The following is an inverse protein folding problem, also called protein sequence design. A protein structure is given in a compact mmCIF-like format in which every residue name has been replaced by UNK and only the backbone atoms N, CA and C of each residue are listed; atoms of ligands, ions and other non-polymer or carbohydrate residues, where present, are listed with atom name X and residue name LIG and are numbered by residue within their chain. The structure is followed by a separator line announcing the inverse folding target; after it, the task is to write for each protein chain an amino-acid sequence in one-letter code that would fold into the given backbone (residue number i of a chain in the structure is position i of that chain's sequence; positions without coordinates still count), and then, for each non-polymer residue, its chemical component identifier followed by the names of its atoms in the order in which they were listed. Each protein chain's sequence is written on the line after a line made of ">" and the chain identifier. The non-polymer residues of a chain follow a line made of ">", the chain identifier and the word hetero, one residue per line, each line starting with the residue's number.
data_IF_854785923812
#
_entry.id   IF_854785923812
#
_cell.length_a   1.000
_cell.length_b   1.000
_cell.length_c   1.000
_cell.angle_alpha   90.00
_cell.angle_beta   90.00
_cell.angle_gamma   90.00
#
_symmetry.space_group_name_H-M   'P 1'
#
loop_
_entity.id
_entity.type
_entity.pdbx_description
1 polymer ?
#
# COMPACT_ATOMS: atom_id res chain seq x y z
N UNK A 1 25.56 -29.62 32.79
CA UNK A 1 24.98 -28.79 33.03
C UNK A 1 24.28 -28.21 34.08
N UNK A 2 24.12 -27.43 34.92
CA UNK A 2 24.04 -27.19 36.08
C UNK A 2 21.92 -26.79 35.50
N UNK A 3 21.26 -27.51 35.91
CA UNK A 3 19.75 -27.28 35.85
C UNK A 3 19.11 -25.85 35.77
N UNK A 4 19.77 -25.27 36.34
CA UNK A 4 19.29 -23.87 36.00
C UNK A 4 19.99 -22.78 34.61
N UNK A 5 21.11 -23.26 34.29
CA UNK A 5 21.36 -23.40 32.63
C UNK A 5 20.57 -23.50 31.87
N UNK A 6 20.13 -24.92 31.87
CA UNK A 6 19.20 -25.28 30.76
C UNK A 6 17.92 -24.70 31.02
N UNK A 7 17.46 -24.37 32.25
CA UNK A 7 15.90 -23.52 32.12
C UNK A 7 15.89 -22.29 31.60
N UNK A 8 17.65 -21.71 31.75
CA UNK A 8 17.82 -20.41 31.10
C UNK A 8 17.69 -20.67 29.76
N UNK A 9 18.67 -21.41 28.98
CA UNK A 9 18.67 -21.53 27.24
C UNK A 9 17.02 -21.99 27.29
N UNK A 10 16.27 -22.84 27.92
CA UNK A 10 14.92 -22.84 27.36
C UNK A 10 14.30 -21.56 27.08
N UNK A 11 14.15 -20.59 28.16
CA UNK A 11 13.36 -19.45 28.22
C UNK A 11 13.80 -18.68 27.01
N UNK A 12 15.25 -18.27 26.95
CA UNK A 12 15.72 -17.69 26.05
C UNK A 12 15.17 -18.23 24.57
N UNK A 13 15.10 -19.32 24.70
CA UNK A 13 14.58 -20.24 23.19
C UNK A 13 12.95 -19.67 22.90
N UNK A 14 12.71 -19.62 23.65
CA UNK A 14 11.14 -19.27 23.66
C UNK A 14 10.98 -17.85 23.41
N UNK A 15 11.98 -16.84 24.01
CA UNK A 15 11.76 -15.64 24.26
C UNK A 15 12.16 -15.46 22.46
N UNK A 16 13.40 -15.74 21.88
CA UNK A 16 13.24 -15.76 20.60
C UNK A 16 12.17 -16.20 19.49
N UNK A 17 11.54 -17.15 19.89
CA UNK A 17 10.05 -17.59 18.91
C UNK A 17 9.59 -16.26 19.17
N UNK A 18 9.25 -16.00 20.19
CA UNK A 18 8.18 -14.78 20.48
C UNK A 18 8.88 -13.15 19.73
N UNK A 19 9.65 -13.14 19.15
CA UNK A 19 10.43 -12.37 18.66
C UNK A 19 9.76 -11.75 17.39
N UNK A 20 9.21 -12.67 16.44
CA UNK A 20 8.59 -12.43 15.34
C UNK A 20 7.26 -11.31 15.55
N UNK A 21 6.60 -12.49 16.42
CA UNK A 21 5.32 -11.83 16.80
C UNK A 21 4.92 -10.47 17.54
N UNK A 22 5.95 -10.37 17.97
CA UNK A 22 6.87 -9.34 18.86
C UNK A 22 6.54 -8.09 17.92
N UNK A 23 7.51 -8.26 16.97
CA UNK A 23 7.88 -7.20 16.19
C UNK A 23 7.01 -6.77 15.01
N UNK A 24 6.00 -7.64 15.12
CA UNK A 24 5.16 -7.51 13.88
C UNK A 24 3.93 -6.44 14.11
N UNK A 25 3.92 -7.15 16.33
CA UNK A 25 3.06 -6.03 16.87
C UNK A 25 3.82 -4.47 17.01
N UNK A 26 4.59 -4.73 17.44
CA UNK A 26 5.32 -3.29 17.30
C UNK A 26 5.15 -2.48 16.23
N UNK A 27 5.76 -2.81 15.03
CA UNK A 27 5.59 -2.29 13.67
C UNK A 27 4.17 -1.98 13.56
N UNK A 28 2.99 -2.63 14.16
CA UNK A 28 1.21 -2.56 13.74
C UNK A 28 1.23 -1.16 14.51
N UNK A 29 1.66 -0.72 15.95
CA UNK A 29 1.24 -0.38 16.96
C UNK A 29 2.91 0.96 16.52
N UNK A 30 3.33 1.02 15.71
CA UNK A 30 4.06 2.19 15.61
C UNK A 30 3.37 3.18 14.49
N UNK A 31 2.56 1.58 13.27
CA UNK A 31 1.97 2.30 12.08
C UNK A 31 0.39 2.88 12.82
N UNK A 32 -0.49 2.53 13.75
CA UNK A 32 -1.40 3.23 14.12
C UNK A 32 -1.34 4.48 15.00
N UNK A 33 -0.21 4.63 15.65
CA UNK A 33 0.52 5.75 16.57
C UNK A 33 0.32 6.84 15.31
N UNK A 34 0.21 7.07 14.45
CA UNK A 34 0.89 8.08 13.48
C UNK A 34 2.28 8.68 13.57
N UNK A 35 3.10 7.99 14.23
CA UNK A 35 4.51 8.74 14.25
C UNK A 35 5.42 8.88 12.79
N UNK A 36 4.77 8.19 11.88
CA UNK A 36 5.11 8.99 10.99
C UNK A 36 5.02 10.69 10.91
N UNK A 37 3.93 11.17 11.24
CA UNK A 37 3.93 12.52 11.37
C UNK A 37 5.12 12.97 11.93
N UNK A 38 5.73 12.86 12.87
CA UNK A 38 7.16 13.41 14.04
C UNK A 38 8.29 13.24 13.19
N UNK A 39 8.30 12.54 12.11
CA UNK A 39 9.24 12.49 11.04
C UNK A 39 9.19 12.92 9.84
N UNK A 40 10.22 13.69 9.63
CA UNK A 40 10.29 14.62 8.38
C UNK A 40 10.50 13.38 7.49
N UNK A 41 9.03 13.71 6.43
CA UNK A 41 8.93 13.20 4.84
C UNK A 41 9.69 12.31 4.23
N UNK A 42 11.31 12.77 4.24
CA UNK A 42 12.39 12.49 3.86
C UNK A 42 12.92 11.22 5.08
N UNK A 43 12.82 10.64 5.82
CA UNK A 43 12.81 9.62 6.86
C UNK A 43 12.16 8.65 5.77
N UNK A 44 13.80 7.74 5.31
CA UNK A 44 13.26 6.59 4.74
C UNK A 44 12.23 5.60 5.58
N UNK A 45 11.42 4.62 4.86
CA UNK A 45 10.80 3.63 5.64
C UNK A 45 12.19 2.68 6.33
N UNK A 46 13.31 2.73 5.78
CA UNK A 46 14.42 1.98 6.69
C UNK A 46 14.29 2.49 8.07
N UNK A 47 14.29 3.89 8.16
CA UNK A 47 14.35 4.02 9.67
C UNK A 47 13.34 3.40 11.13
N UNK A 48 12.59 3.80 10.73
CA UNK A 48 11.13 3.74 11.08
C UNK A 48 11.01 2.00 11.15
N UNK A 49 11.45 1.17 10.13
CA UNK A 49 11.57 -0.67 10.33
C UNK A 49 13.16 -0.58 11.20
N UNK A 50 14.36 0.33 11.54
CA UNK A 50 15.31 -0.02 12.16
C UNK A 50 14.59 -0.04 13.85
N UNK A 51 13.70 1.22 13.99
CA UNK A 51 13.43 1.71 15.54
C UNK A 51 12.61 0.39 15.86
N UNK A 52 11.78 -0.10 14.74
CA UNK A 52 10.89 -0.91 15.32
C UNK A 52 11.59 -2.28 15.51
N UNK A 53 13.03 -2.71 15.01
CA UNK A 53 14.07 -3.87 15.25
C UNK A 53 14.39 -3.46 16.58
N UNK A 54 14.99 -2.54 17.15
CA UNK A 54 15.68 -2.17 18.06
C UNK A 54 14.80 -1.97 19.15
N UNK A 55 13.76 -2.01 19.35
CA UNK A 55 12.42 -1.98 20.67
C UNK A 55 11.92 -3.36 20.79
N UNK A 56 12.14 -3.77 19.27
CA UNK A 56 11.33 -5.45 19.96
C UNK A 56 12.88 -6.27 20.53
N UNK A 57 14.23 -6.21 19.99
CA UNK A 57 14.70 -6.34 20.48
C UNK A 57 15.32 -6.03 21.71
N UNK A 58 15.11 -4.93 22.39
CA UNK A 58 15.30 -4.45 23.68
C UNK A 58 14.05 -5.02 24.94
N UNK A 59 12.93 -5.10 24.30
CA UNK A 59 11.64 -5.81 25.00
C UNK A 59 12.38 -7.23 25.43
N UNK A 60 12.61 -8.21 24.06
CA UNK A 60 13.09 -9.38 24.37
C UNK A 60 14.05 -9.83 24.97
N UNK A 61 15.24 -8.33 24.97
CA UNK A 61 16.63 -8.66 26.11
C UNK A 61 16.24 -8.19 27.77
N UNK A 62 15.29 -7.17 27.79
CA UNK A 62 14.75 -7.17 28.68
C UNK A 62 13.89 -7.70 29.79
N UNK A 63 13.44 -9.02 28.97
CA UNK A 63 12.79 -10.31 29.51
C UNK A 63 13.32 -11.18 29.82
N UNK A 64 14.43 -11.70 29.14
CA UNK A 64 15.47 -12.40 29.23
C UNK A 64 16.47 -11.85 30.39
N UNK A 65 16.64 -10.62 30.89
CA UNK A 65 17.55 -10.02 32.03
C UNK A 65 16.76 -10.41 33.23
N UNK A 66 15.17 -10.32 33.10
CA UNK A 66 14.28 -10.48 34.40
C UNK A 66 14.49 -11.84 34.71
N UNK A 67 14.67 -13.18 33.62
CA UNK A 67 14.78 -14.49 33.97
C UNK A 67 15.90 -14.72 34.37
N UNK A 68 16.97 -14.15 33.88
CA UNK A 68 18.29 -14.49 34.53
C UNK A 68 18.53 -14.41 35.95
N UNK A 69 18.02 -12.50 36.39
CA UNK A 69 17.95 -12.30 37.64
C UNK A 69 16.88 -13.32 38.69
N UNK A 70 15.72 -13.49 37.91
CA UNK A 70 15.05 -14.58 39.35
C UNK A 70 16.50 -15.47 39.27
N UNK A 71 16.38 -16.51 38.16
CA UNK A 71 16.92 -17.60 37.98
C UNK A 71 18.45 -17.66 38.94
N UNK A 72 19.49 -16.89 38.85
CA UNK A 72 20.51 -16.68 38.79
C UNK A 72 20.75 -15.81 40.36
N UNK A 73 20.17 -14.86 40.69
CA UNK A 73 19.85 -13.89 41.79
C UNK A 73 21.39 -12.90 42.02
N UNK A 74 22.24 -12.84 40.78
CA UNK A 74 23.35 -12.66 40.15
C UNK A 74 23.09 -11.00 38.98
N UNK A 75 23.48 -10.05 39.39
CA UNK A 75 23.29 -9.07 38.14
C UNK A 75 24.65 -9.56 37.53
N UNK A 76 25.71 -9.71 37.58
CA UNK A 76 26.51 -9.90 36.47
C UNK A 76 25.88 -11.25 35.44
N UNK A 77 25.59 -12.09 35.98
CA UNK A 77 24.97 -12.89 35.03
C UNK A 77 23.50 -12.44 34.08
N UNK A 78 22.86 -11.70 34.92
CA UNK A 78 21.53 -10.71 34.28
C UNK A 78 22.38 -10.10 33.40
N UNK A 79 23.33 -9.11 33.50
CA UNK A 79 23.71 -8.22 32.26
C UNK A 79 24.23 -9.46 30.88
N UNK A 80 25.23 -10.17 31.23
CA UNK A 80 25.74 -10.91 29.61
C UNK A 80 24.05 -11.74 29.13
N UNK A 81 23.03 -12.09 29.81
CA UNK A 81 21.91 -12.64 29.46
C UNK A 81 21.29 -11.43 28.67
N UNK A 82 20.62 -10.55 29.24
CA UNK A 82 20.38 -9.30 28.57
C UNK A 82 21.02 -8.96 26.95
N UNK A 83 22.75 -8.28 27.24
CA UNK A 83 23.90 -8.59 26.16
C UNK A 83 23.43 -9.47 24.75
N UNK A 84 23.65 -10.84 25.82
CA UNK A 84 23.79 -12.18 24.34
C UNK A 84 22.07 -11.89 23.55
N UNK A 85 21.31 -11.60 24.47
CA UNK A 85 20.03 -12.23 23.99
C UNK A 85 19.66 -11.01 23.09
N UNK A 86 20.08 -9.43 23.62
CA UNK A 86 19.82 -7.74 22.50
C UNK A 86 20.60 -8.37 21.41
N UNK A 87 21.53 -8.98 21.16
CA UNK A 87 22.71 -9.01 20.21
C UNK A 87 21.99 -10.19 18.94
N UNK A 88 21.43 -11.19 19.26
CA UNK A 88 21.00 -12.23 19.01
C UNK A 88 19.81 -12.27 17.96
N UNK A 89 18.52 -11.23 19.43
CA UNK A 89 17.11 -10.77 18.63
C UNK A 89 17.68 -9.28 17.61
N UNK A 90 18.39 -8.39 17.30
CA UNK A 90 18.55 -7.85 16.70
C UNK A 90 19.31 -8.64 15.28
N UNK A 91 20.11 -9.17 14.99
CA UNK A 91 20.61 -10.40 14.06
C UNK A 91 19.48 -10.86 13.58
N UNK A 92 18.89 -11.90 14.24
CA UNK A 92 17.43 -12.43 14.03
C UNK A 92 16.64 -11.38 13.06
N UNK A 93 16.37 -10.47 13.88
CA UNK A 93 15.42 -9.34 13.40
C UNK A 93 16.22 -8.43 11.82
N UNK A 94 17.33 -8.57 12.03
CA UNK A 94 18.10 -7.85 10.92
C UNK A 94 17.40 -8.84 9.56
N UNK A 95 17.88 -10.42 9.59
CA UNK A 95 18.00 -11.26 8.74
C UNK A 95 16.89 -11.94 8.25
N UNK A 96 16.11 -11.82 9.09
CA UNK A 96 13.87 -12.27 9.25
C UNK A 96 13.63 -11.49 8.35
N UNK A 97 13.65 -10.33 8.25
CA UNK A 97 13.36 -8.69 7.86
C UNK A 97 14.07 -8.73 6.07
N UNK A 98 14.31 -9.47 5.47
CA UNK A 98 13.65 -8.79 4.17
C UNK A 98 12.04 -8.99 4.38
N UNK A 99 11.89 -7.77 4.71
CA UNK A 99 10.16 -7.53 4.90
C UNK A 99 10.27 -6.90 3.41
N UNK A 100 8.99 -7.41 2.87
CA UNK A 100 8.64 -7.40 1.80
C UNK A 100 8.11 -5.55 1.87
N UNK A 101 8.29 -4.28 1.40
CA UNK A 101 7.97 -3.03 2.26
C UNK A 101 6.03 -3.47 2.43
N UNK A 102 6.25 -3.60 3.79
CA UNK A 102 4.91 -3.35 4.71
C UNK A 102 3.92 -2.23 3.84
N UNK A 103 3.50 -1.89 2.41
CA UNK A 103 3.13 -1.01 1.92
C UNK A 103 0.93 -0.99 2.79
N UNK A 104 0.60 0.43 3.12
CA UNK A 104 -0.84 0.28 3.21
C UNK A 104 -1.08 -0.73 2.36
N UNK A 105 -2.36 -1.73 2.79
CA UNK A 105 -3.33 -2.31 2.37
C UNK A 105 -3.54 -1.93 1.10
N UNK A 106 -3.23 -3.24 -0.28
CA UNK A 106 -4.03 -2.37 -1.31
C UNK A 106 -5.55 -2.14 -1.43
N UNK A 107 -6.02 -2.12 -0.55
CA UNK A 107 -7.44 -1.20 -0.24
C UNK A 107 -7.49 -0.06 0.08
N UNK A 108 -6.37 0.38 0.83
CA UNK A 108 -5.94 2.11 1.45
C UNK A 108 -5.45 2.93 0.13
N UNK A 109 -4.93 2.20 -1.11
CA UNK A 109 -4.52 2.67 -2.36
C UNK A 109 -6.03 2.95 -2.97
N UNK A 110 -7.24 1.95 -2.91
CA UNK A 110 -8.32 2.80 -3.93
C UNK A 110 -9.10 3.83 -2.72
N UNK A 111 -9.07 3.37 -1.98
CA UNK A 111 -9.78 4.27 -0.90
C UNK A 111 -9.12 5.70 -1.17
N UNK A 112 -7.69 6.24 -1.06
CA UNK A 112 -7.06 7.50 -1.39
C UNK A 112 -7.30 8.07 -2.82
N UNK A 113 -7.22 6.87 -3.76
CA UNK A 113 -7.34 7.67 -4.98
C UNK A 113 -8.84 7.79 -5.22
N UNK A 114 -10.07 7.44 -4.39
CA UNK A 114 -11.56 7.68 -4.70
C UNK A 114 -11.89 8.97 -3.38
N UNK A 115 -11.08 9.19 -2.64
CA UNK A 115 -11.63 10.05 -1.19
C UNK A 115 -10.74 11.14 -1.02
N UNK A 116 -9.47 11.26 -1.30
CA UNK A 116 -8.84 12.50 -0.96
C UNK A 116 -9.38 13.96 -1.44
N UNK A 117 -10.25 13.85 -2.79
CA UNK A 117 -10.97 14.94 -3.11
C UNK A 117 -12.41 15.51 -2.15
N UNK A 118 -12.50 14.52 -1.14
CA UNK A 118 -13.51 15.10 -0.28
C UNK A 118 -12.70 15.46 0.68
N UNK A 119 -12.60 16.90 0.98
CA UNK A 119 -12.33 17.69 1.95
C UNK A 119 -13.03 17.44 3.31
N UNK A 120 -14.29 16.96 3.46
CA UNK A 120 -15.88 16.29 4.40
C UNK A 120 -15.80 14.66 4.33
N UNK A 121 -15.23 13.54 4.28
CA UNK A 121 -15.57 12.60 4.58
C UNK A 121 -15.32 12.40 6.17
N UNK A 122 -16.77 12.97 6.95
CA UNK A 122 -16.84 12.77 8.15
C UNK A 122 -16.57 10.95 9.06
N UNK A 123 -15.65 11.19 9.55
CA UNK A 123 -15.02 10.10 10.37
C UNK A 123 -16.36 9.03 11.25
N UNK A 124 -17.48 9.60 11.17
CA UNK A 124 -18.68 9.32 11.57
C UNK A 124 -19.92 8.52 11.10
N UNK A 125 -19.90 8.08 9.38
CA UNK A 125 -20.27 7.54 9.43
C UNK A 125 -20.08 5.83 8.25
N UNK A 126 -20.55 4.49 9.21
CA UNK A 126 -20.16 3.52 8.90
C UNK A 126 -20.68 3.06 7.26
N UNK A 127 -19.63 2.47 6.80
CA UNK A 127 -19.59 1.80 5.22
C UNK A 127 -19.03 3.45 4.62
N UNK A 128 -18.20 3.34 4.22
CA UNK A 128 -17.69 3.97 3.02
C UNK A 128 -18.40 3.08 1.62
N UNK A 129 -19.58 3.39 1.20
CA UNK A 129 -20.11 3.35 -0.18
C UNK A 129 -18.98 3.45 -1.42
N UNK A 130 -18.31 2.59 -2.00
CA UNK A 130 -18.16 3.67 -3.18
C UNK A 130 -18.24 4.60 -3.95
N UNK A 131 -17.68 5.65 -4.64
CA UNK A 131 -18.79 6.75 -5.14
C UNK A 131 -18.94 6.48 -6.91
N UNK A 132 -19.37 5.38 -7.00
CA UNK A 132 -19.53 4.53 -8.17
C UNK A 132 -20.81 3.22 -7.99
N UNK A 133 -21.71 2.74 -8.91
CA UNK A 133 -22.03 1.43 -8.92
C UNK A 133 -21.16 0.64 -9.07
N UNK A 134 -21.01 -0.67 -8.27
CA UNK A 134 -20.17 -1.90 -8.77
C UNK A 134 -20.59 -2.66 -9.86
N UNK A 135 -19.68 -2.41 -10.67
CA UNK A 135 -19.69 -3.40 -12.00
C UNK A 135 -18.37 -4.36 -12.77
N UNK A 136 -18.44 -5.26 -12.92
CA UNK A 136 -17.40 -5.92 -13.96
C UNK A 136 -17.43 -5.55 -15.11
N UNK A 137 -17.43 -4.58 -15.97
CA UNK A 137 -17.43 -4.13 -16.90
C UNK A 137 -16.12 -4.04 -17.63
N UNK A 138 -14.81 -4.19 -17.08
CA UNK A 138 -13.78 -4.57 -18.02
C UNK A 138 -13.61 -5.95 -18.28
N UNK A 139 -14.14 -6.78 -17.74
CA UNK A 139 -14.25 -8.22 -18.53
C UNK A 139 -15.47 -8.27 -19.63
N UNK A 140 -16.62 -7.76 -19.52
CA UNK A 140 -17.27 -7.06 -20.48
C UNK A 140 -16.94 -6.68 -21.74
N UNK A 141 -16.24 -5.79 -21.72
CA UNK A 141 -15.14 -5.27 -22.81
C UNK A 141 -14.11 -5.82 -23.29
N UNK A 142 -13.94 -7.09 -22.21
CA UNK A 142 -12.55 -7.67 -22.98
C UNK A 142 -10.93 -7.10 -22.44
N UNK A 143 -11.17 -5.88 -21.67
CA UNK A 143 -9.99 -5.00 -21.08
C UNK A 143 -9.69 -5.54 -19.38
N UNK A 144 -10.13 -6.86 -18.89
CA UNK A 144 -9.18 -6.63 -17.77
C UNK A 144 -7.95 -7.58 -17.80
N UNK A 145 -7.47 -6.33 -17.27
CA UNK A 145 -5.66 -6.85 -17.00
C UNK A 145 -5.67 -8.18 -15.94
N UNK A 146 -4.66 -7.92 -15.61
CA UNK A 146 -4.28 -9.47 -14.69
C UNK A 146 -2.94 -8.66 -13.94
N UNK A 147 -2.68 -9.87 -13.04
CA UNK A 147 -1.66 -9.75 -12.44
C UNK A 147 -1.62 -8.64 -11.01
N UNK A 148 -3.22 -8.07 -10.93
CA UNK A 148 -3.04 -7.26 -9.80
C UNK A 148 -3.30 -7.80 -8.64
N UNK A 149 -2.78 -7.33 -7.26
CA UNK A 149 -3.44 -7.31 -6.36
C UNK A 149 -4.93 -7.94 -5.46
N UNK A 150 -5.20 -6.08 -5.98
CA UNK A 150 -6.52 -5.76 -5.28
C UNK A 150 -7.43 -4.96 -6.90
N UNK A 151 -8.73 -4.93 -7.29
CA UNK A 151 -9.20 -4.02 -8.09
C UNK A 151 -10.41 -3.59 -7.23
N UNK A 152 -11.51 -2.69 -7.76
CA UNK A 152 -12.53 -2.07 -7.91
C UNK A 152 -12.87 -1.49 -9.06
N UNK A 153 -14.16 -1.95 -9.66
CA UNK A 153 -14.37 -1.12 -10.75
C UNK A 153 -16.16 -0.58 -10.90
N UNK A 154 -16.70 0.09 -11.82
CA UNK A 154 -18.10 0.33 -11.44
C UNK A 154 -18.55 1.39 -12.90
N UNK A 155 -19.19 2.04 -12.56
CA UNK A 155 -20.03 3.04 -13.53
C UNK A 155 -20.08 4.52 -12.34
N UNK A 156 -19.47 5.49 -12.80
CA UNK A 156 -19.55 6.65 -12.05
C UNK A 156 -20.79 7.49 -12.81
N UNK A 157 -21.66 8.25 -12.02
CA UNK A 157 -23.56 8.74 -12.86
C UNK A 157 -23.39 10.15 -11.42
N UNK A 158 -23.48 10.81 -12.31
CA UNK A 158 -23.85 12.29 -11.63
C UNK A 158 -24.81 12.32 -10.13
N UNK A 159 -25.34 10.83 -9.91
CA UNK A 159 -25.84 10.77 -8.61
C UNK A 159 -24.35 10.15 -7.84
N UNK A 160 -23.63 9.82 -7.92
CA UNK A 160 -22.15 9.39 -7.47
C UNK A 160 -21.72 9.86 -6.18
N UNK A 161 -21.90 10.87 -6.03
CA UNK A 161 -21.35 12.26 -5.18
C UNK A 161 -21.33 13.81 -5.44
N UNK A 162 -20.53 14.74 -4.58
CA UNK A 162 -20.98 15.85 -5.43
C UNK A 162 -19.89 16.13 -6.06
N UNK A 163 -18.50 15.73 -6.30
CA UNK A 163 -17.12 15.84 -7.27
C UNK A 163 -18.10 15.43 -8.57
N UNK A 164 -18.86 14.43 -8.71
CA UNK A 164 -19.18 13.95 -10.14
C UNK A 164 -20.59 14.04 -10.81
N UNK A 165 -21.20 15.30 -10.31
CA UNK A 165 -22.18 15.98 -10.58
C UNK A 165 -22.54 16.41 -12.30
N UNK A 166 -21.39 16.53 -13.16
CA UNK A 166 -21.03 16.56 -14.28
C UNK A 166 -21.01 15.59 -15.41
N UNK A 167 -20.92 14.13 -14.56
CA UNK A 167 -20.35 12.59 -15.33
C UNK A 167 -21.61 11.97 -15.05
N UNK A 168 -22.15 11.34 -16.33
CA UNK A 168 -23.49 11.25 -16.96
C UNK A 168 -23.56 9.61 -16.52
N UNK A 169 -22.24 8.86 -17.31
CA UNK A 169 -22.09 7.87 -17.48
C UNK A 169 -20.44 7.18 -17.87
N UNK A 170 -19.41 7.40 -16.93
CA UNK A 170 -18.01 6.77 -17.09
C UNK A 170 -17.72 5.43 -16.11
N UNK A 171 -17.68 4.95 -17.14
CA UNK A 171 -16.71 3.44 -16.55
C UNK A 171 -15.21 3.42 -16.02
N UNK A 172 -15.10 3.25 -14.39
CA UNK A 172 -14.20 3.38 -13.90
C UNK A 172 -13.49 2.10 -13.38
N UNK A 173 -12.28 1.87 -13.62
CA UNK A 173 -11.60 0.33 -12.87
C UNK A 173 -10.27 1.05 -12.42
N UNK A 174 -9.86 0.60 -10.81
CA UNK A 174 -9.20 0.93 -10.51
C UNK A 174 -8.31 -0.48 -10.10
N UNK A 175 -7.00 -0.98 -10.51
CA UNK A 175 -6.25 -2.38 -10.34
C UNK A 175 -4.96 -1.41 -9.66
N UNK A 176 -4.59 -2.76 -8.18
CA UNK A 176 -3.36 -2.15 -7.31
C UNK A 176 -2.41 -3.45 -7.84
N UNK A 177 -1.09 -3.24 -8.53
CA UNK A 177 0.16 -3.76 -8.30
C UNK A 177 0.53 -3.83 -7.48
N UNK A 178 1.63 -4.81 -7.05
CA UNK A 178 2.84 -5.01 -6.05
C UNK A 178 3.98 -3.81 -6.83
N UNK A 179 4.71 -3.04 -5.80
CA UNK A 179 5.41 -2.12 -6.01
C UNK A 179 6.10 -1.95 -7.61
N UNK A 180 5.91 -0.66 -7.84
CA UNK A 180 6.04 -0.09 -9.14
C UNK A 180 8.25 -0.23 -9.51
N UNK A 181 8.30 -0.25 -8.20
CA UNK A 181 10.19 0.02 -8.13
C UNK A 181 10.92 -1.78 -8.48
N UNK A 182 10.07 -2.45 -7.80
CA UNK A 182 10.57 -3.83 -7.93
C UNK A 182 9.96 -4.95 -8.97
N UNK A 183 8.75 -4.09 -9.61
CA UNK A 183 8.17 -5.09 -10.65
C UNK A 183 7.21 -4.06 -11.77
N UNK A 184 7.45 -4.03 -13.07
CA UNK A 184 6.86 -2.99 -14.06
C UNK A 184 5.71 -3.38 -14.36
N UNK A 185 5.09 -4.60 -13.69
CA UNK A 185 3.49 -5.04 -14.05
C UNK A 185 2.25 -3.40 -13.97
N UNK A 186 2.16 -2.84 -13.49
CA UNK A 186 1.45 -1.93 -13.99
C UNK A 186 1.51 -1.34 -15.48
N UNK A 187 3.20 -1.02 -15.31
CA UNK A 187 3.29 -0.32 -17.09
C UNK A 187 3.17 -1.35 -17.99
N UNK A 188 3.45 -2.51 -17.46
CA UNK A 188 3.15 -3.75 -19.13
C UNK A 188 1.40 -4.08 -18.92
N UNK A 189 0.90 -4.09 -17.78
CA UNK A 189 -0.52 -4.13 -17.79
C UNK A 189 -0.95 -2.86 -19.16
N UNK A 190 -0.81 -1.50 -18.58
CA UNK A 190 -1.17 -0.74 -19.36
C UNK A 190 -0.60 -0.35 -21.13
N UNK A 191 0.55 -1.40 -21.53
CA UNK A 191 1.23 -2.03 -22.82
C UNK A 191 0.15 -2.71 -23.31
N UNK A 192 -0.44 -3.50 -22.43
CA UNK A 192 -1.17 -4.84 -23.43
C UNK A 192 -2.22 -4.26 -23.05
N UNK A 193 -3.17 -3.08 -22.92
CA UNK A 193 -4.19 -2.77 -22.97
C UNK A 193 -4.49 -1.64 -24.10
N UNK A 194 -3.42 -0.69 -24.31
CA UNK A 194 -2.65 -0.01 -25.09
C UNK A 194 -3.22 -0.23 -26.33
N UNK A 195 -1.88 -1.84 -26.23
CA UNK A 195 -2.18 -2.70 -27.75
C UNK A 195 -3.41 -3.35 -28.11
N UNK A 196 -4.07 -3.70 -27.47
CA UNK A 196 -5.46 -4.65 -27.57
C UNK A 196 -5.80 -3.40 -27.58
N UNK A 197 -6.30 -2.09 -27.45
CA UNK A 197 -7.03 -1.23 -28.32
C UNK A 197 -7.04 -0.64 -29.38
N UNK A 198 -5.72 -0.92 -29.79
CA UNK A 198 -5.15 -0.14 -30.98
C UNK A 198 -5.63 -1.35 -32.30
N UNK A 199 -5.38 -2.75 -32.23
CA UNK A 199 -5.50 -3.96 -32.37
C UNK A 199 -7.36 -3.87 -32.53
N UNK A 200 -7.74 -3.12 -31.68
CA UNK A 200 -9.58 -3.05 -32.00
C UNK A 200 -10.06 -1.63 -32.66
N UNK A 201 -8.90 -1.13 -33.44
CA UNK A 201 -9.34 0.17 -34.30
C UNK A 201 -9.32 1.80 -33.35
N UNK A 202 -8.99 1.90 -32.15
CA UNK A 202 -9.03 2.70 -31.60
C UNK A 202 -7.33 3.35 -31.72
N UNK A 203 -7.44 4.88 -32.23
CA UNK A 203 -6.59 5.75 -31.90
C UNK A 203 -5.71 6.27 -31.01
N UNK A 204 -4.66 6.07 -30.45
CA UNK A 204 -4.08 7.25 -29.67
C UNK A 204 -3.96 8.81 -29.95
N UNK A 205 -4.49 9.12 -29.07
CA UNK A 205 -4.71 10.86 -29.20
C UNK A 205 -4.28 11.50 -27.92
N UNK A 206 -3.43 12.84 -27.68
CA UNK A 206 -2.77 13.26 -26.69
C UNK A 206 -3.86 13.48 -25.17
N UNK A 207 -3.15 13.13 -24.07
CA UNK A 207 -3.34 13.39 -23.17
C UNK A 207 -3.65 14.53 -22.74
N UNK A 208 -4.70 15.00 -22.68
CA UNK A 208 -5.33 16.94 -22.13
C UNK A 208 -4.44 17.26 -21.22
N UNK A 209 -3.84 18.17 -20.61
CA UNK A 209 -3.12 18.81 -19.79
C UNK A 209 -4.48 18.23 -18.59
N UNK A 210 -5.25 19.09 -18.91
CA UNK A 210 -6.23 19.17 -17.81
C UNK A 210 -6.61 17.42 -17.04
N UNK A 211 -6.21 16.86 -17.63
CA UNK A 211 -5.99 15.30 -17.30
C UNK A 211 -5.13 14.94 -16.21
N UNK A 212 -3.86 16.04 -16.46
CA UNK A 212 -2.41 15.85 -16.13
C UNK A 212 -2.31 16.48 -15.10
N UNK A 213 -2.87 18.04 -14.88
CA UNK A 213 -2.52 18.92 -14.27
C UNK A 213 -3.55 19.21 -12.76
N UNK A 214 -4.76 18.56 -12.53
CA UNK A 214 -5.14 18.34 -11.15
C UNK A 214 -4.50 17.31 -10.57
N UNK A 215 -3.14 16.85 -10.12
CA UNK A 215 -2.81 15.86 -9.66
C UNK A 215 -3.21 15.63 -7.81
N UNK A 216 -3.93 14.60 -7.51
CA UNK A 216 -3.86 14.39 -6.38
C UNK A 216 -2.51 13.93 -5.53
N UNK A 217 -1.78 14.47 -4.87
CA UNK A 217 -0.99 14.88 -4.31
C UNK A 217 0.03 13.29 -4.16
N UNK A 218 -1.05 12.39 -3.44
CA UNK A 218 -0.32 10.93 -3.47
C UNK A 218 -0.36 10.17 -4.72
N UNK A 219 0.96 10.30 -4.99
CA UNK A 219 1.95 9.61 -5.74
C UNK A 219 2.50 9.89 -6.95
N UNK A 220 3.19 9.42 -7.52
CA UNK A 220 3.66 9.67 -8.87
C UNK A 220 3.04 8.60 -10.39
N UNK A 221 2.72 9.75 -11.28
CA UNK A 221 2.48 9.30 -12.40
C UNK A 221 3.73 8.61 -13.24
N UNK A 222 3.95 7.23 -13.75
CA UNK A 222 4.40 6.79 -14.24
C UNK A 222 4.08 6.50 -16.30
N UNK A 223 3.19 6.47 -16.38
CA UNK A 223 2.63 6.60 -17.92
C UNK A 223 1.00 6.87 -17.72
N UNK A 224 0.63 7.93 -18.85
CA UNK A 224 -0.65 8.05 -19.01
C UNK A 224 -0.96 8.00 -20.18
N UNK A 225 -2.18 6.97 -21.19
CA UNK A 225 -2.14 7.18 -22.66
C UNK A 225 -4.35 7.78 -22.94
N UNK A 226 -4.00 8.24 -23.95
CA UNK A 226 -5.54 8.58 -24.03
C UNK A 226 -5.68 7.60 -25.68
N UNK A 227 -6.96 7.17 -25.94
CA UNK A 227 -7.29 6.30 -27.11
C UNK A 227 -8.81 6.51 -27.05
N UNK A 228 -8.68 6.97 -28.56
CA UNK A 228 -10.32 7.45 -28.63
C UNK A 228 -11.15 6.44 -30.44
N UNK A 229 -12.39 6.38 -30.37
CA UNK A 229 -13.31 5.79 -31.36
C UNK A 229 -14.39 6.50 -31.53
N UNK A 230 -14.45 7.38 -32.36
CA UNK A 230 -15.80 8.11 -32.75
C UNK A 230 -15.55 8.70 -31.26
N UNK A 231 -17.04 9.22 -30.77
CA UNK A 231 -16.90 10.40 -29.51
C UNK A 231 -16.63 9.54 -28.32
N UNK A 232 -16.38 8.37 -27.99
CA UNK A 232 -16.02 7.42 -26.86
C UNK A 232 -14.54 7.91 -26.77
N UNK A 233 -13.97 7.85 -25.58
CA UNK A 233 -12.52 7.33 -25.46
C UNK A 233 -12.54 6.59 -24.28
N UNK A 234 -11.09 5.74 -24.02
CA UNK A 234 -10.77 5.11 -23.10
C UNK A 234 -9.17 5.68 -22.59
N UNK A 235 -9.22 6.23 -21.39
CA UNK A 235 -8.63 6.71 -20.61
C UNK A 235 -7.66 5.23 -19.71
N UNK A 236 -6.56 5.57 -19.91
CA UNK A 236 -5.30 4.79 -19.04
C UNK A 236 -4.09 5.44 -18.15
N UNK A 237 -4.18 5.10 -16.96
CA UNK A 237 -3.35 5.69 -15.89
C UNK A 237 -2.21 4.84 -15.27
N UNK A 238 -1.28 4.86 -15.04
CA UNK A 238 -0.08 3.73 -14.36
C UNK A 238 0.21 4.87 -13.37
N UNK A 239 0.28 4.92 -12.10
CA UNK A 239 0.87 5.73 -11.23
C UNK A 239 1.46 4.83 -10.29
N UNK A 240 2.74 5.25 -9.36
CA UNK A 240 2.94 4.73 -8.22
C UNK A 240 2.17 5.60 -7.05
N UNK A 241 1.96 4.44 -6.17
CA UNK A 241 0.89 5.35 -5.02
C UNK A 241 1.07 4.41 -4.15
N UNK A 242 1.56 5.26 -2.91
CA UNK A 242 2.39 4.29 -1.39
C UNK A 242 3.06 3.27 -1.55
N UNK A 243 4.08 3.12 -2.73
CA UNK A 243 4.81 1.75 -3.33
C UNK A 243 3.37 0.68 -3.81
N UNK A 244 2.65 1.08 -4.33
CA UNK A 244 2.18 -0.10 -5.63
C UNK A 244 2.08 0.56 -7.00
N UNK A 245 2.00 -0.36 -7.67
CA UNK A 245 1.69 0.53 -8.72
C UNK A 245 -0.01 0.59 -9.04
N UNK A 246 -0.37 1.54 -9.80
CA UNK A 246 -2.23 1.86 -9.85
C UNK A 246 -2.36 1.80 -10.87
N UNK A 247 -3.37 0.74 -11.86
CA UNK A 247 -3.66 1.13 -12.86
C UNK A 247 -5.58 1.97 -12.93
N UNK A 248 -5.52 3.15 -13.50
CA UNK A 248 -6.68 3.76 -13.69
C UNK A 248 -7.16 3.66 -15.12
N UNK A 249 -8.04 2.75 -15.53
CA UNK A 249 -8.93 2.89 -16.67
C UNK A 249 -10.33 3.40 -16.69
N UNK A 250 -10.49 4.42 -17.65
CA UNK A 250 -11.67 5.19 -17.47
C UNK A 250 -12.25 5.25 -18.91
N UNK A 251 -13.76 4.99 -19.31
CA UNK A 251 -14.39 4.45 -20.61
C UNK A 251 -15.51 5.09 -20.41
N UNK A 252 -15.63 5.88 -21.47
CA UNK A 252 -17.16 7.04 -21.55
C UNK A 252 -16.76 7.84 -22.36
N UNK A 253 -17.64 8.84 -22.44
CA UNK A 253 -17.60 9.80 -23.83
C UNK A 253 -16.47 11.22 -23.12
N UNK A 254 -15.78 11.33 -24.60
CA UNK A 254 -14.78 12.04 -24.48
C UNK A 254 -14.41 12.79 -22.93
N UNK A 255 -15.04 13.75 -23.22
CA UNK A 255 -15.53 15.14 -22.39
C UNK A 255 -15.91 14.49 -20.90
N UNK A 256 -16.31 13.74 -20.88
CA UNK A 256 -16.45 13.12 -19.00
C UNK A 256 -15.23 12.42 -18.56
N UNK A 257 -14.44 11.74 -19.55
CA UNK A 257 -13.78 10.63 -19.27
C UNK A 257 -12.16 11.42 -18.98
N UNK A 258 -12.25 12.89 -19.56
CA UNK A 258 -11.50 14.60 -19.02
C UNK A 258 -11.37 14.51 -18.29
N UNK A 259 -12.60 14.97 -17.52
CA UNK A 259 -13.50 15.52 -16.63
C UNK A 259 -12.68 14.92 -15.23
N UNK A 260 -13.35 13.08 -15.02
CA UNK A 260 -12.84 12.28 -14.28
C UNK A 260 -11.82 12.40 -14.26
N UNK A 261 -10.57 11.92 -15.21
CA UNK A 261 -9.19 11.82 -15.21
C UNK A 261 -8.60 13.27 -14.24
N UNK A 262 -8.91 14.21 -14.67
CA UNK A 262 -8.45 15.56 -13.69
C UNK A 262 -8.80 15.33 -12.20
N UNK A 263 -10.04 14.64 -11.76
CA UNK A 263 -10.51 14.38 -10.67
C UNK A 263 -9.74 13.36 -9.75
N UNK A 264 -9.20 12.29 -10.49
CA UNK A 264 -8.51 11.42 -10.08
C UNK A 264 -7.19 10.97 -10.40
N UNK A 265 -6.41 11.80 -11.30
CA UNK A 265 -4.83 11.53 -11.19
C UNK A 265 -4.41 12.55 -10.35
#
# INVERSE_FOLDING_TARGET
>A
MKRQTLAMILVSIVLLLLLIPISIAVMILLDISDISKLFPYSVSSLIITGIGIVLSALIVGFLAKIAALKIYKEEKSAKVAFLAVFFIAVLISAYSINIPRIGPSPQKVIYYTLYENEVYVNPYFGKISLPFEEKDWTKEHGLRPSGYLKREEGIVNGSSGFVFQNITGVYIGIFVYPNSQESPKCENALQDLEERLKNRGWQEVEVPPEALEKRNFIGRLINAKMLQQGSKAVYLECSDVMAYGRLIILYGEKKEVIELASILS
#
